data_IF_695125003409
#
_entry.id   IF_695125003409
#
_cell.length_a   1.000
_cell.length_b   1.000
_cell.length_c   1.000
_cell.angle_alpha   90.00
_cell.angle_beta   90.00
_cell.angle_gamma   90.00
#
_symmetry.space_group_name_H-M   'P 1'
#
loop_
_entity.id
_entity.type
_entity.pdbx_description
1 polymer ?
#
# COMPACT_ATOMS: atom_id res chain seq x y z
N UNK A 1 22.34 -55.43 63.99
CA UNK A 1 22.20 -55.07 62.29
C UNK A 1 21.40 -53.80 62.30
N UNK A 2 21.96 -52.80 62.05
CA UNK A 2 21.76 -51.48 61.77
C UNK A 2 22.04 -50.48 61.01
N UNK A 3 21.38 -50.74 60.09
CA UNK A 3 21.51 -49.83 58.30
C UNK A 3 21.09 -48.33 58.67
N UNK A 4 21.67 -47.45 58.73
CA UNK A 4 21.75 -45.79 58.67
C UNK A 4 21.18 -45.51 56.93
N UNK A 5 20.19 -45.38 56.74
CA UNK A 5 20.24 -44.83 55.09
C UNK A 5 19.98 -43.41 55.27
N UNK A 6 21.39 -42.67 54.81
CA UNK A 6 21.50 -41.20 54.11
C UNK A 6 20.53 -40.92 53.20
N UNK A 7 19.83 -40.10 53.47
CA UNK A 7 18.65 -39.23 52.36
C UNK A 7 19.62 -38.01 51.76
N UNK A 8 20.24 -37.97 50.49
CA UNK A 8 20.65 -36.81 49.93
C UNK A 8 19.66 -35.69 49.33
N UNK A 9 19.08 -34.75 49.70
CA UNK A 9 17.99 -34.06 48.72
C UNK A 9 19.37 -32.96 48.02
N UNK A 10 19.04 -32.97 46.86
CA UNK A 10 19.77 -32.36 45.55
C UNK A 10 18.68 -31.05 45.40
N UNK A 11 19.32 -30.17 45.61
CA UNK A 11 18.01 -29.07 45.47
C UNK A 11 18.14 -28.87 44.04
N UNK A 12 16.82 -28.12 43.26
CA UNK A 12 16.48 -27.85 42.42
C UNK A 12 17.36 -27.03 41.45
N UNK A 13 18.44 -26.69 40.51
CA UNK A 13 18.88 -26.30 39.77
C UNK A 13 17.87 -25.05 39.46
N UNK A 14 17.93 -24.12 40.41
CA UNK A 14 16.99 -22.55 39.13
C UNK A 14 17.93 -22.24 37.82
N UNK A 15 17.22 -22.67 36.72
CA UNK A 15 17.85 -22.02 35.94
C UNK A 15 17.48 -20.67 35.49
N UNK A 16 18.29 -19.66 36.09
CA UNK A 16 18.00 -18.61 35.43
C UNK A 16 17.90 -18.35 33.87
N UNK A 17 16.51 -17.72 33.72
CA UNK A 17 16.20 -17.28 32.47
C UNK A 17 16.86 -16.30 32.53
N UNK A 18 17.89 -15.88 31.65
CA UNK A 18 18.78 -14.37 31.19
C UNK A 18 17.01 -13.81 29.95
N UNK A 19 16.82 -12.47 30.67
CA UNK A 19 16.00 -12.01 29.44
C UNK A 19 16.72 -11.84 28.33
N UNK A 20 16.52 -12.62 27.08
CA UNK A 20 16.93 -12.33 25.77
C UNK A 20 16.52 -10.73 25.02
N UNK A 21 17.51 -9.33 25.92
CA UNK A 21 17.51 -8.63 25.34
C UNK A 21 17.63 -8.63 23.90
N UNK A 22 17.11 -8.36 23.20
CA UNK A 22 17.51 -7.85 21.22
C UNK A 22 18.21 -6.37 21.22
N UNK A 23 18.61 -6.19 20.27
CA UNK A 23 19.86 -5.31 20.60
C UNK A 23 19.12 -4.21 19.64
N UNK A 24 19.24 -2.98 20.13
CA UNK A 24 18.10 -1.82 19.33
C UNK A 24 18.27 -1.86 18.25
N UNK A 25 17.40 -1.50 17.67
CA UNK A 25 17.37 -1.52 15.61
C UNK A 25 17.50 0.07 15.38
N UNK A 26 17.90 0.18 14.09
CA UNK A 26 17.35 1.67 13.80
C UNK A 26 16.24 2.02 13.67
N UNK A 27 15.13 3.01 14.06
CA UNK A 27 14.12 3.38 14.04
C UNK A 27 13.82 4.70 13.87
N UNK A 28 12.94 5.08 12.99
CA UNK A 28 12.57 6.25 12.18
C UNK A 28 11.56 6.22 11.06
N UNK A 29 10.74 7.25 11.21
CA UNK A 29 9.58 7.68 10.58
C UNK A 29 10.02 8.78 9.29
N UNK A 30 10.17 8.56 8.26
CA UNK A 30 8.95 10.15 7.18
C UNK A 30 7.73 10.73 7.15
N UNK A 31 7.83 11.87 7.92
CA UNK A 31 6.34 11.75 8.25
C UNK A 31 5.63 12.88 7.07
N UNK A 32 6.98 13.74 6.52
CA UNK A 32 6.24 14.69 6.03
C UNK A 32 7.16 14.62 4.05
N UNK A 33 6.89 15.13 3.54
CA UNK A 33 5.34 15.10 2.91
C UNK A 33 4.72 13.34 3.46
N UNK A 34 3.24 13.36 3.79
CA UNK A 34 2.27 12.36 4.08
C UNK A 34 2.37 10.91 2.75
N UNK A 35 2.26 12.34 1.81
CA UNK A 35 2.11 11.52 0.37
C UNK A 35 3.27 11.27 -0.35
N UNK A 36 3.55 10.27 -0.97
CA UNK A 36 4.29 9.32 -1.49
C UNK A 36 4.78 10.64 -3.02
N UNK A 37 3.95 11.03 -3.83
CA UNK A 37 4.16 12.43 -4.48
C UNK A 37 3.46 13.83 -4.38
N UNK A 38 4.63 14.73 -4.25
CA UNK A 38 3.74 16.24 -3.98
C UNK A 38 3.87 17.16 -5.21
N UNK A 39 3.12 18.08 -5.56
CA UNK A 39 3.08 18.64 -7.02
C UNK A 39 2.98 20.33 -5.62
N UNK A 40 4.15 20.67 -5.66
CA UNK A 40 3.99 22.05 -5.34
C UNK A 40 5.51 22.76 -5.56
N UNK A 41 5.47 24.14 -5.18
CA UNK A 41 6.77 25.26 -5.40
C UNK A 41 7.68 24.69 -4.89
N UNK A 42 7.29 24.27 -3.24
CA UNK A 42 8.12 24.02 -2.15
C UNK A 42 7.71 22.65 -1.12
N UNK A 43 8.42 22.34 -0.80
CA UNK A 43 8.32 20.83 0.40
C UNK A 43 9.18 20.82 1.82
N UNK A 44 8.58 20.85 2.61
CA UNK A 44 9.29 19.91 3.87
C UNK A 44 9.59 18.21 3.80
N UNK A 45 10.32 18.33 4.14
CA UNK A 45 10.74 16.88 4.17
C UNK A 45 11.34 16.58 6.00
N UNK A 46 10.47 15.54 6.62
CA UNK A 46 10.74 15.73 8.11
C UNK A 46 10.64 14.36 8.20
N UNK A 47 10.47 14.10 9.74
CA UNK A 47 10.38 13.10 10.25
C UNK A 47 11.20 12.85 11.71
N UNK A 48 11.43 11.95 12.22
CA UNK A 48 12.27 11.57 13.04
C UNK A 48 13.11 10.65 13.12
N UNK A 49 14.32 10.21 13.31
CA UNK A 49 14.94 8.25 13.52
C UNK A 49 16.06 8.95 14.73
N UNK A 50 15.87 7.29 14.93
CA UNK A 50 16.91 7.16 16.48
C UNK A 50 17.87 6.03 15.76
N UNK A 51 18.98 5.91 16.45
CA UNK A 51 20.25 4.55 16.15
C UNK A 51 20.72 4.82 17.02
N UNK A 52 20.79 3.29 17.50
CA UNK A 52 21.36 2.64 18.88
C UNK A 52 23.13 3.20 18.74
N UNK A 53 24.04 3.56 17.71
CA UNK A 53 24.88 4.11 17.60
C UNK A 53 24.79 5.26 18.04
N UNK A 54 23.59 6.23 17.81
CA UNK A 54 23.86 7.54 17.78
C UNK A 54 23.63 8.39 16.36
N UNK A 55 22.92 8.82 15.88
CA UNK A 55 22.97 9.74 14.30
C UNK A 55 23.73 10.52 14.15
N UNK A 56 24.67 9.95 13.41
CA UNK A 56 26.07 11.54 12.69
C UNK A 56 24.77 12.59 12.27
N UNK A 57 24.11 11.75 10.82
CA UNK A 57 23.62 13.31 10.46
C UNK A 57 22.05 12.02 9.42
N UNK A 58 21.34 13.20 8.72
CA UNK A 58 20.59 12.74 8.04
C UNK A 58 20.58 13.53 6.61
N UNK A 59 20.26 12.79 5.54
CA UNK A 59 21.07 12.80 3.96
C UNK A 59 19.48 12.84 3.29
N UNK A 60 19.19 14.13 2.69
CA UNK A 60 18.00 13.55 1.56
C UNK A 60 19.35 13.83 -0.10
N UNK A 61 18.68 12.57 -0.81
CA UNK A 61 19.39 12.04 -1.72
C UNK A 61 18.17 12.96 -3.18
N UNK A 62 18.51 13.26 -3.82
CA UNK A 62 17.59 13.48 -4.92
C UNK A 62 18.76 13.91 -6.55
N UNK A 63 17.98 13.46 -7.83
CA UNK A 63 19.12 13.52 -8.59
C UNK A 63 20.37 13.07 -8.56
N UNK A 64 21.03 12.67 -7.50
CA UNK A 64 22.28 12.10 -7.75
C UNK A 64 23.05 12.90 -6.62
N UNK A 65 22.25 14.18 -6.10
CA UNK A 65 23.30 14.77 -5.05
C UNK A 65 22.65 14.64 -3.91
N UNK A 66 23.52 14.70 -3.05
CA UNK A 66 23.47 14.43 -1.35
C UNK A 66 22.78 15.69 -0.41
N UNK A 67 21.80 16.23 -0.01
CA UNK A 67 21.62 17.12 0.64
C UNK A 67 21.72 17.20 2.40
N UNK A 68 22.16 17.83 2.66
CA UNK A 68 21.62 17.39 4.68
C UNK A 68 21.06 17.77 4.85
N UNK A 69 20.17 17.46 5.52
CA UNK A 69 18.80 17.73 6.56
C UNK A 69 19.45 18.33 7.91
N UNK A 70 18.42 19.44 8.44
CA UNK A 70 18.90 19.96 9.95
C UNK A 70 18.48 18.47 10.76
N UNK A 71 19.23 17.66 11.28
CA UNK A 71 18.62 16.94 12.37
C UNK A 71 19.09 17.47 13.74
N UNK A 72 18.71 16.86 14.80
CA UNK A 72 19.07 17.21 15.99
C UNK A 72 17.59 18.48 16.80
N UNK A 73 16.61 17.92 15.95
CA UNK A 73 15.16 19.00 16.35
C UNK A 73 14.48 18.04 17.28
N UNK A 74 14.01 18.89 18.39
CA UNK A 74 13.25 18.57 18.95
C UNK A 74 11.91 17.57 19.35
N UNK A 75 11.45 16.32 20.04
CA UNK A 75 10.61 15.73 20.02
C UNK A 75 10.54 15.07 21.09
N UNK A 76 10.04 15.06 22.29
CA UNK A 76 10.05 15.01 23.35
C UNK A 76 8.65 13.79 23.37
N UNK A 77 7.52 13.71 22.21
CA UNK A 77 7.18 12.41 22.34
C UNK A 77 8.11 11.00 22.00
N UNK A 78 8.86 11.37 21.01
CA UNK A 78 9.76 10.03 20.72
C UNK A 78 10.36 10.09 21.90
N UNK A 79 11.24 11.01 23.07
CA UNK A 79 11.72 10.86 23.90
C UNK A 79 11.04 10.10 25.39
N UNK A 80 9.72 10.01 25.42
CA UNK A 80 9.12 9.15 26.18
C UNK A 80 8.89 7.99 25.85
N UNK A 81 8.60 7.75 24.47
CA UNK A 81 8.35 6.31 24.10
C UNK A 81 8.93 5.43 24.02
N UNK A 82 10.60 6.27 23.29
CA UNK A 82 12.04 5.23 23.10
C UNK A 82 12.97 5.84 24.32
N UNK A 83 13.01 6.16 25.27
CA UNK A 83 13.77 6.61 26.28
C UNK A 83 15.49 6.20 26.03
N UNK A 84 15.51 4.77 25.80
CA UNK A 84 16.62 3.89 25.97
C UNK A 84 17.53 4.19 25.01
N UNK A 85 17.30 4.72 23.80
CA UNK A 85 17.94 5.13 22.54
C UNK A 85 18.72 6.55 22.84
N UNK A 86 19.79 6.56 22.33
CA UNK A 86 20.80 7.81 22.24
C UNK A 86 20.23 9.02 21.34
N UNK A 87 20.26 10.17 21.59
CA UNK A 87 19.57 11.71 21.25
C UNK A 87 17.80 11.45 20.94
N UNK A 88 17.30 10.30 21.96
CA UNK A 88 15.79 10.61 21.60
C UNK A 88 14.84 11.43 21.79
N UNK A 89 15.57 12.79 22.83
CA UNK A 89 15.10 14.15 22.55
C UNK A 89 14.71 15.06 21.64
N UNK A 90 15.58 14.51 20.85
CA UNK A 90 16.34 15.27 19.19
C UNK A 90 16.34 14.27 18.16
N UNK A 91 15.50 13.84 18.08
CA UNK A 91 15.77 12.89 17.24
C UNK A 91 15.26 12.82 15.81
N UNK A 92 14.16 14.66 15.73
CA UNK A 92 13.83 15.06 14.92
C UNK A 92 14.09 15.49 13.51
N UNK A 93 14.74 15.63 12.34
CA UNK A 93 14.75 16.15 11.32
C UNK A 93 13.83 16.96 9.72
N UNK A 94 14.51 17.68 9.27
CA UNK A 94 13.73 18.39 8.59
C UNK A 94 14.79 19.26 7.63
N UNK A 95 14.00 19.08 6.19
CA UNK A 95 14.90 19.58 4.97
C UNK A 95 13.72 20.38 4.62
N UNK A 96 14.42 21.68 3.81
CA UNK A 96 13.63 22.32 2.60
C UNK A 96 13.75 22.51 1.68
N UNK A 97 13.07 22.15 0.40
CA UNK A 97 13.05 21.91 -0.87
C UNK A 97 12.86 22.57 -1.53
N UNK A 98 13.16 23.52 -2.57
CA UNK A 98 13.02 24.74 -3.38
C UNK A 98 12.60 24.14 -4.70
N UNK A 99 11.22 23.12 -4.98
CA UNK A 99 11.02 22.39 -5.97
C UNK A 99 10.98 23.08 -7.67
N UNK A 100 10.38 24.81 -7.24
CA UNK A 100 10.67 25.83 -8.89
C UNK A 100 11.86 25.73 -9.27
N UNK A 101 12.80 26.05 -8.73
CA UNK A 101 14.53 25.56 -9.04
C UNK A 101 14.36 24.34 -9.54
N UNK A 102 13.91 23.52 -9.53
CA UNK A 102 14.48 22.11 -9.92
C UNK A 102 13.86 21.95 -11.52
N UNK A 103 14.80 21.34 -12.81
CA UNK A 103 14.24 21.09 -14.18
C UNK A 103 12.54 20.78 -14.02
N UNK A 104 12.02 20.96 -14.86
CA UNK A 104 10.48 20.32 -15.20
C UNK A 104 10.78 18.61 -15.46
N UNK A 105 9.92 18.47 -14.00
CA UNK A 105 9.82 16.57 -14.54
C UNK A 105 8.83 16.16 -12.51
N UNK A 106 9.28 14.64 -12.69
CA UNK A 106 9.61 14.69 -11.67
C UNK A 106 11.11 13.95 -10.76
N UNK A 107 11.34 14.16 -9.53
CA UNK A 107 12.40 14.18 -8.72
C UNK A 107 12.37 13.37 -7.84
N UNK A 108 13.30 11.96 -7.70
CA UNK A 108 13.37 10.78 -6.65
C UNK A 108 13.51 11.85 -5.61
N UNK A 109 13.11 11.39 -4.49
CA UNK A 109 13.60 11.81 -3.10
C UNK A 109 14.22 10.66 -2.41
N UNK A 110 15.52 10.00 -2.13
CA UNK A 110 15.65 9.15 -0.59
C UNK A 110 16.11 9.81 0.65
N UNK A 111 15.44 9.50 1.71
CA UNK A 111 15.76 10.36 3.06
C UNK A 111 16.34 8.87 3.85
N UNK A 112 17.94 9.29 4.11
CA UNK A 112 19.13 8.60 4.50
C UNK A 112 19.34 8.93 5.86
N UNK A 113 19.23 8.06 7.29
CA UNK A 113 20.29 8.40 7.99
C UNK A 113 21.45 7.73 7.98
N UNK A 114 22.34 8.09 8.77
CA UNK A 114 23.36 7.78 8.69
C UNK A 114 24.19 7.84 10.30
N UNK A 115 24.25 6.35 11.20
CA UNK A 115 24.78 6.14 11.89
C UNK A 115 26.08 6.79 12.29
N UNK A 116 26.02 6.45 13.86
CA UNK A 116 27.97 7.35 14.32
C UNK A 116 28.96 6.06 13.76
N UNK A 117 28.66 5.09 13.75
CA UNK A 117 28.86 3.43 12.97
C UNK A 117 29.01 3.68 11.70
N UNK A 118 28.54 4.44 11.13
CA UNK A 118 29.36 4.54 9.66
C UNK A 118 27.59 3.83 8.77
N UNK A 119 26.91 2.84 9.35
CA UNK A 119 25.86 2.11 9.05
C UNK A 119 25.23 3.38 7.96
N UNK A 120 24.44 3.15 6.78
CA UNK A 120 23.08 4.13 6.63
C UNK A 120 21.78 3.17 6.28
N UNK A 121 20.57 3.60 7.07
CA UNK A 121 19.25 3.20 7.15
C UNK A 121 18.49 4.38 5.78
N UNK A 122 17.76 3.77 4.84
CA UNK A 122 16.91 4.35 4.38
C UNK A 122 15.88 4.87 4.99
N UNK A 123 15.46 6.21 5.46
CA UNK A 123 14.01 5.72 5.77
C UNK A 123 12.69 5.73 4.86
N UNK A 124 12.69 6.73 3.88
CA UNK A 124 11.91 6.27 3.34
C UNK A 124 12.07 7.04 1.75
N UNK A 125 11.34 6.71 0.42
CA UNK A 125 10.93 7.55 -0.22
C UNK A 125 9.93 8.59 -0.87
N UNK A 126 10.42 9.80 -1.55
CA UNK A 126 8.78 10.47 -2.08
C UNK A 126 10.31 11.08 -3.42
N UNK A 127 8.31 11.32 -4.14
CA UNK A 127 8.56 12.09 -5.40
C UNK A 127 8.43 13.52 -4.90
N UNK A 128 8.66 14.78 -5.41
CA UNK A 128 8.41 16.06 -5.64
C UNK A 128 8.04 16.57 -7.26
N UNK A 129 7.51 16.46 -7.74
CA UNK A 129 6.97 17.28 -8.95
C UNK A 129 6.39 18.98 -8.79
N UNK A 130 7.80 19.59 -9.60
CA UNK A 130 7.38 21.14 -10.28
C UNK A 130 5.73 21.59 -10.27
N UNK A 131 5.14 22.24 -10.32
CA UNK A 131 3.61 22.62 -11.11
C UNK A 131 4.18 22.82 -12.46
N UNK A 132 5.61 23.49 -13.28
CA UNK A 132 5.81 23.27 -14.22
C UNK A 132 5.24 21.97 -15.05
N UNK A 133 5.87 20.76 -14.64
CA UNK A 133 6.16 19.86 -15.06
C UNK A 133 4.20 19.21 -16.02
N UNK A 134 3.24 19.77 -15.12
CA UNK A 134 1.79 20.06 -15.68
C UNK A 134 1.46 20.85 -16.41
N UNK A 135 2.51 21.56 -16.88
CA UNK A 135 2.26 22.77 -18.31
C UNK A 135 3.37 22.53 -19.53
N UNK A 136 4.00 21.61 -19.15
CA UNK A 136 4.69 20.95 -20.69
C UNK A 136 4.00 21.15 -22.12
N UNK A 137 2.77 20.94 -22.45
CA UNK A 137 2.11 21.13 -23.35
C UNK A 137 1.30 22.23 -23.26
N UNK A 138 1.27 23.71 -22.47
CA UNK A 138 0.57 24.45 -22.14
C UNK A 138 0.36 25.18 -23.97
N UNK A 139 1.15 25.15 -24.43
CA UNK A 139 1.72 26.48 -25.65
C UNK A 139 0.59 25.46 -26.58
N UNK A 140 0.81 24.24 -26.95
CA UNK A 140 0.66 23.27 -27.78
C UNK A 140 -1.19 23.15 -27.42
N UNK A 141 -1.44 23.04 -26.36
CA UNK A 141 -2.97 23.28 -26.10
C UNK A 141 -3.47 24.32 -26.47
N UNK A 142 -2.86 25.85 -25.87
CA UNK A 142 -3.26 27.04 -26.49
C UNK A 142 -3.21 27.63 -27.91
N UNK A 143 -2.57 26.41 -28.81
CA UNK A 143 -2.35 26.81 -30.36
C UNK A 143 -3.78 25.91 -30.71
N UNK A 144 -4.44 24.63 -30.12
CA UNK A 144 -5.21 23.89 -30.48
C UNK A 144 -6.02 23.36 -29.37
N UNK A 145 -7.34 24.19 -28.98
CA UNK A 145 -7.80 24.41 -28.00
C UNK A 145 -9.00 22.86 -27.80
N UNK A 146 -9.09 22.55 -29.09
CA UNK A 146 -10.26 21.27 -29.09
C UNK A 146 -9.17 20.26 -28.98
N UNK A 147 -8.37 20.03 -28.44
CA UNK A 147 -7.83 18.90 -27.49
C UNK A 147 -8.43 18.19 -26.38
N UNK A 148 -8.94 19.88 -25.63
CA UNK A 148 -9.49 19.34 -24.16
C UNK A 148 -11.00 18.92 -24.60
N UNK A 149 -11.67 19.23 -25.50
CA UNK A 149 -12.66 18.13 -26.01
C UNK A 149 -12.18 16.69 -26.15
N UNK A 150 -11.48 16.37 -25.99
CA UNK A 150 -11.25 14.84 -26.91
C UNK A 150 -10.03 14.41 -25.50
N UNK A 151 -10.92 14.35 -24.05
CA UNK A 151 -10.11 14.11 -22.84
C UNK A 151 -9.41 12.70 -22.86
N UNK A 152 -8.24 12.50 -22.54
CA UNK A 152 -7.93 11.28 -21.87
C UNK A 152 -7.89 11.14 -21.21
N UNK A 153 -8.63 9.68 -20.73
CA UNK A 153 -8.77 9.31 -19.73
C UNK A 153 -7.83 7.83 -18.87
N UNK A 154 -7.22 8.03 -17.61
CA UNK A 154 -6.17 7.00 -17.07
C UNK A 154 -7.14 6.32 -16.88
N UNK A 155 -7.55 4.93 -16.67
CA UNK A 155 -8.28 4.27 -15.97
C UNK A 155 -7.65 3.37 -15.04
N UNK A 156 -8.53 3.53 -13.94
CA UNK A 156 -7.32 3.25 -12.53
C UNK A 156 -8.43 2.06 -12.16
N UNK A 157 -7.86 0.74 -11.86
CA UNK A 157 -8.34 -0.50 -11.44
C UNK A 157 -8.68 -0.46 -9.80
N UNK A 158 -10.36 -0.32 -9.44
CA UNK A 158 -10.46 -0.83 -8.61
C UNK A 158 -11.69 -1.09 -8.03
N UNK A 159 -11.92 -1.56 -7.24
CA UNK A 159 -13.21 -2.34 -6.32
C UNK A 159 -14.16 -1.52 -5.42
N UNK A 160 -14.89 -1.96 -5.03
CA UNK A 160 -16.28 -1.54 -3.62
C UNK A 160 -16.46 -0.33 -3.84
N UNK A 161 -16.99 0.17 -5.14
CA UNK A 161 -17.55 1.24 -5.43
C UNK A 161 -18.83 1.63 -4.82
N UNK A 162 -19.75 1.06 -4.11
CA UNK A 162 -20.59 1.55 -3.00
C UNK A 162 -19.73 2.21 -1.62
N UNK A 163 -18.93 1.35 -1.49
CA UNK A 163 -17.91 1.86 -0.30
C UNK A 163 -16.94 2.93 -0.52
N UNK A 164 -16.90 3.41 -1.79
CA UNK A 164 -15.76 4.68 -2.15
C UNK A 164 -14.36 4.33 -3.04
N UNK A 165 -14.45 3.32 -3.38
CA UNK A 165 -12.99 3.02 -3.93
C UNK A 165 -12.90 4.26 -5.62
N UNK A 166 -14.12 3.94 -6.23
CA UNK A 166 -13.53 5.36 -7.44
C UNK A 166 -12.84 7.05 -6.72
N UNK A 167 -13.75 7.39 -5.59
CA UNK A 167 -13.12 8.40 -4.79
C UNK A 167 -12.21 7.94 -3.99
N UNK A 168 -12.06 7.06 -4.00
CA UNK A 168 -10.13 6.61 -3.48
C UNK A 168 -9.32 6.88 -4.73
N UNK A 169 -9.76 6.45 -5.55
CA UNK A 169 -9.13 6.55 -7.02
C UNK A 169 -9.23 8.03 -7.48
N UNK A 170 -10.15 8.67 -7.04
CA UNK A 170 -10.28 10.17 -7.31
C UNK A 170 -8.71 11.13 -6.52
N UNK A 171 -9.43 11.04 -5.34
CA UNK A 171 -8.38 11.37 -4.15
C UNK A 171 -6.71 11.13 -4.31
N UNK A 172 -6.18 10.21 -5.20
CA UNK A 172 -4.99 10.30 -5.39
C UNK A 172 -4.68 10.35 -6.40
N UNK A 173 -5.29 10.47 -7.75
CA UNK A 173 -4.82 10.98 -8.82
C UNK A 173 -5.94 12.50 -9.54
N UNK A 174 -6.08 12.84 -8.39
CA UNK A 174 -6.70 14.01 -8.80
C UNK A 174 -6.11 15.47 -8.79
N UNK A 175 -4.49 15.38 -7.85
CA UNK A 175 -3.70 16.45 -8.09
C UNK A 175 -3.30 16.68 -9.68
N UNK A 176 -3.11 15.54 -10.77
CA UNK A 176 -3.01 15.74 -12.03
C UNK A 176 -3.50 15.41 -12.74
N UNK A 177 -4.80 16.23 -12.65
CA UNK A 177 -5.52 16.48 -13.51
C UNK A 177 -5.57 17.79 -14.33
N UNK A 178 -5.54 17.63 -15.95
CA UNK A 178 -5.52 18.72 -16.33
C UNK A 178 -6.98 19.58 -17.64
N UNK A 179 -6.48 19.87 -18.52
CA UNK A 179 -7.43 19.66 -19.35
C UNK A 179 -7.67 19.09 -19.95
N UNK A 180 -6.92 18.59 -21.05
CA UNK A 180 -6.95 17.27 -21.40
C UNK A 180 -6.77 15.88 -21.08
N UNK A 181 -6.62 15.94 -19.39
CA UNK A 181 -6.73 14.40 -18.90
C UNK A 181 -7.44 14.22 -17.56
N UNK A 182 -7.72 13.01 -17.46
CA UNK A 182 -8.67 12.94 -16.29
C UNK A 182 -8.36 11.36 -15.80
N UNK A 183 -8.82 10.72 -15.04
CA UNK A 183 -9.19 9.44 -14.59
C UNK A 183 -10.31 8.83 -14.50
N UNK A 184 -10.43 7.86 -15.41
CA UNK A 184 -11.78 6.96 -15.40
C UNK A 184 -11.57 5.71 -13.92
N UNK A 185 -12.22 4.61 -14.18
CA UNK A 185 -11.85 3.44 -13.55
C UNK A 185 -11.80 1.98 -14.16
N UNK A 186 -11.45 0.87 -14.24
CA UNK A 186 -11.56 -0.14 -14.38
C UNK A 186 -12.24 -1.16 -13.35
N UNK A 187 -13.34 -1.47 -13.19
CA UNK A 187 -14.16 -2.28 -12.36
C UNK A 187 -14.33 -3.69 -12.79
N UNK A 188 -13.90 -4.83 -11.72
CA UNK A 188 -13.76 -6.31 -12.35
C UNK A 188 -15.08 -6.65 -11.91
N UNK A 189 -15.92 -6.85 -12.92
CA UNK A 189 -16.95 -8.02 -12.47
C UNK A 189 -16.95 -9.29 -12.48
N UNK A 190 -16.45 -10.09 -11.33
CA UNK A 190 -16.50 -11.16 -10.85
C UNK A 190 -17.90 -12.37 -11.19
N UNK A 191 -18.00 -12.54 -12.65
CA UNK A 191 -19.28 -13.16 -12.80
C UNK A 191 -19.89 -14.31 -12.99
N UNK A 192 -18.70 -14.89 -12.01
CA UNK A 192 -18.93 -16.46 -12.37
C UNK A 192 -18.87 -16.67 -10.48
N UNK A 193 -18.57 -15.77 -10.19
CA UNK A 193 -19.25 -15.56 -8.44
C UNK A 193 -20.03 -14.88 -7.94
N UNK A 194 -20.75 -13.92 -8.81
CA UNK A 194 -21.81 -12.96 -8.53
C UNK A 194 -22.60 -13.61 -8.77
N UNK A 195 -23.22 -15.55 -8.55
CA UNK A 195 -24.69 -15.82 -8.83
C UNK A 195 -25.63 -16.02 -7.64
N UNK A 196 -26.93 -16.11 -8.76
CA UNK A 196 -27.56 -16.94 -7.86
C UNK A 196 -27.78 -18.00 -6.88
N UNK A 197 -26.76 -18.47 -7.36
CA UNK A 197 -26.00 -19.85 -6.87
C UNK A 197 -27.05 -21.33 -6.62
N UNK A 198 -26.82 -22.45 -6.35
CA UNK A 198 -26.51 -23.64 -6.74
C UNK A 198 -28.34 -23.83 -7.16
N UNK A 199 -29.02 -23.45 -6.47
CA UNK A 199 -30.95 -23.47 -6.66
C UNK A 199 -31.29 -22.44 -7.82
N UNK A 200 -30.71 -21.85 -8.56
CA UNK A 200 -30.87 -21.40 -9.68
C UNK A 200 -29.99 -21.50 -10.75
N UNK A 201 -29.17 -22.61 -10.80
CA UNK A 201 -28.24 -23.16 -11.65
C UNK A 201 -27.35 -22.09 -11.91
N UNK A 202 -26.84 -21.31 -11.02
CA UNK A 202 -25.54 -20.25 -10.89
C UNK A 202 -25.68 -19.14 -12.17
N UNK A 203 -26.80 -18.65 -12.38
CA UNK A 203 -27.08 -17.93 -13.05
C UNK A 203 -26.76 -16.72 -12.16
N UNK A 204 -25.84 -16.02 -13.17
CA UNK A 204 -25.22 -14.33 -13.04
C UNK A 204 -26.23 -13.49 -12.70
N UNK A 205 -25.83 -12.78 -11.57
CA UNK A 205 -26.99 -11.85 -10.59
C UNK A 205 -26.22 -10.68 -10.66
N UNK A 206 -26.66 -10.18 -12.15
CA UNK A 206 -25.94 -8.15 -12.15
C UNK A 206 -26.69 -7.54 -11.10
N UNK A 207 -27.42 -8.06 -9.97
CA UNK A 207 -27.69 -6.88 -8.96
C UNK A 207 -27.37 -7.85 -7.61
N UNK A 208 -26.04 -8.44 -7.53
CA UNK A 208 -25.49 -9.20 -6.33
C UNK A 208 -25.39 -8.06 -5.77
N UNK A 209 -25.81 -8.47 -4.36
CA UNK A 209 -25.48 -8.29 -3.40
C UNK A 209 -24.69 -8.43 -2.28
N UNK A 210 -23.33 -8.00 -1.62
CA UNK A 210 -22.37 -8.61 -1.27
C UNK A 210 -22.77 -8.78 0.58
N UNK A 211 -23.53 -9.54 0.41
CA UNK A 211 -23.81 -10.36 1.56
C UNK A 211 -23.27 -11.80 2.22
N UNK A 212 -22.75 -12.34 0.60
CA UNK A 212 -22.18 -13.85 0.84
C UNK A 212 -20.71 -13.60 1.06
N UNK A 213 -20.38 -14.31 2.05
CA UNK A 213 -18.73 -14.38 3.02
C UNK A 213 -18.36 -15.59 2.67
N UNK A 214 -16.70 -15.52 2.26
CA UNK A 214 -15.85 -16.76 2.67
C UNK A 214 -14.85 -16.28 4.07
N UNK A 215 -15.19 -17.07 5.22
CA UNK A 215 -14.58 -16.46 6.58
C UNK A 215 -15.72 -15.41 6.51
N UNK A 216 -14.14 -14.63 6.88
CA UNK A 216 -14.55 -13.14 6.75
C UNK A 216 -14.55 -12.18 5.66
N UNK A 217 -14.23 -12.26 4.52
CA UNK A 217 -14.33 -11.64 3.27
C UNK A 217 -15.63 -12.35 2.45
N UNK A 218 -15.80 -10.83 1.73
CA UNK A 218 -17.05 -11.13 1.09
C UNK A 218 -16.79 -11.19 -0.22
N UNK A 219 -17.84 -12.46 -0.97
CA UNK A 219 -17.19 -12.91 -2.01
C UNK A 219 -17.02 -12.14 -3.52
N UNK A 220 -17.64 -10.48 -3.43
CA UNK A 220 -17.72 -9.29 -4.12
C UNK A 220 -18.04 -8.61 -3.63
N UNK A 221 -17.58 -7.41 -3.95
CA UNK A 221 -18.17 -5.92 -3.03
C UNK A 221 -19.00 -5.82 -3.98
N UNK A 222 -18.95 -5.70 -5.17
CA UNK A 222 -19.44 -4.67 -6.45
C UNK A 222 -20.49 -5.65 -7.25
N UNK A 223 -21.73 -5.22 -7.69
CA UNK A 223 -22.17 -5.66 -8.98
C UNK A 223 -22.63 -4.73 -10.05
N UNK A 224 -22.85 -5.57 -11.46
CA UNK A 224 -23.07 -4.81 -12.52
C UNK A 224 -23.96 -3.82 -12.97
N UNK A 225 -24.87 -4.12 -11.92
CA UNK A 225 -26.13 -2.68 -12.38
C UNK A 225 -25.45 -1.41 -11.40
N UNK A 226 -24.86 -1.97 -10.24
CA UNK A 226 -24.44 -1.30 -8.94
C UNK A 226 -23.71 -0.02 -9.80
N UNK A 227 -22.58 -0.57 -10.49
CA UNK A 227 -21.42 -0.03 -10.85
C UNK A 227 -21.80 1.01 -12.26
N UNK A 228 -22.60 0.02 -12.93
CA UNK A 228 -23.45 0.74 -13.79
C UNK A 228 -24.42 2.30 -13.78
N UNK A 229 -24.69 2.08 -12.66
CA UNK A 229 -25.49 3.09 -11.93
C UNK A 229 -24.88 3.92 -11.22
N UNK A 230 -23.92 3.98 -10.77
CA UNK A 230 -22.83 4.91 -10.51
C UNK A 230 -22.02 5.45 -11.62
N UNK A 231 -21.46 5.01 -12.42
CA UNK A 231 -21.23 4.81 -13.84
C UNK A 231 -21.95 6.74 -14.34
N UNK A 232 -23.16 5.95 -14.72
CA UNK A 232 -24.21 7.28 -15.02
C UNK A 232 -24.29 8.20 -13.96
N UNK A 233 -24.52 8.13 -13.16
CA UNK A 233 -25.00 9.18 -11.91
C UNK A 233 -24.02 9.95 -12.03
N UNK A 234 -22.32 10.00 -11.41
CA UNK A 234 -21.35 10.19 -11.77
C UNK A 234 -20.91 10.81 -12.94
N UNK A 235 -21.32 10.49 -14.10
CA UNK A 235 -20.72 10.81 -15.63
C UNK A 235 -19.15 10.45 -15.94
N UNK A 236 -19.14 9.43 -14.96
CA UNK A 236 -17.92 8.79 -14.59
C UNK A 236 -17.80 7.65 -16.12
N UNK A 237 -15.93 7.77 -17.10
CA UNK A 237 -15.81 6.72 -17.79
C UNK A 237 -14.98 5.53 -16.72
N UNK A 238 -16.05 4.18 -17.07
CA UNK A 238 -15.88 3.21 -16.69
C UNK A 238 -15.51 1.87 -17.39
N UNK A 239 -14.65 1.35 -17.86
CA UNK A 239 -14.19 0.07 -18.09
C UNK A 239 -14.77 -1.23 -17.08
N UNK A 240 -15.27 -1.93 -17.47
CA UNK A 240 -16.21 -3.09 -17.09
C UNK A 240 -15.10 -4.24 -17.43
N UNK A 241 -14.52 -5.08 -16.45
CA UNK A 241 -13.64 -6.43 -16.87
C UNK A 241 -14.47 -7.47 -16.52
N UNK A 242 -15.05 -8.18 -17.51
CA UNK A 242 -15.80 -9.25 -17.01
C UNK A 242 -14.38 -10.28 -16.75
N UNK A 243 -14.51 -10.56 -15.77
CA UNK A 243 -13.72 -11.83 -14.74
C UNK A 243 -14.48 -13.10 -14.36
N UNK A 244 -14.20 -14.00 -15.17
CA UNK A 244 -14.41 -15.09 -14.84
C UNK A 244 -13.92 -16.01 -13.56
N UNK A 245 -13.21 -15.41 -13.13
CA UNK A 245 -12.01 -15.57 -11.56
C UNK A 245 -12.07 -16.76 -11.79
N UNK A 246 -11.87 -18.19 -12.99
CA UNK A 246 -10.54 -18.98 -13.64
C UNK A 246 -9.30 -18.35 -13.19
N UNK A 247 -8.80 -19.25 -12.54
CA UNK A 247 -7.54 -18.69 -11.68
C UNK A 247 -7.76 -17.57 -10.52
N UNK A 248 -8.60 -17.23 -9.92
CA UNK A 248 -8.39 -15.93 -9.21
C UNK A 248 -8.51 -16.54 -7.36
N UNK A 249 -7.16 -16.76 -7.07
CA UNK A 249 -7.00 -16.53 -5.76
C UNK A 249 -7.98 -16.41 -4.74
N UNK A 250 -8.90 -17.30 -4.17
CA UNK A 250 -9.45 -17.42 -3.89
C UNK A 250 -9.65 -18.24 -2.09
N UNK A 251 -9.43 -17.29 -0.85
CA UNK A 251 -8.83 -17.25 -0.06
C UNK A 251 -9.65 -18.52 0.71
N UNK A 252 -10.81 -19.11 0.07
CA UNK A 252 -11.55 -20.36 0.61
C UNK A 252 -12.96 -20.30 -0.14
N UNK A 253 -13.30 -21.32 -0.43
CA UNK A 253 -14.69 -21.90 -1.06
C UNK A 253 -15.95 -21.36 -0.86
N UNK A 254 -16.73 -21.32 -1.26
CA UNK A 254 -18.26 -20.91 -1.38
C UNK A 254 -19.05 -21.56 -2.38
N UNK A 255 -19.53 -23.07 -2.88
CA UNK A 255 -19.81 -23.51 -4.24
C UNK A 255 -21.23 -23.43 -4.34
N UNK A 256 -21.80 -22.60 -2.78
CA UNK A 256 -23.40 -22.93 -3.14
C UNK A 256 -23.83 -21.44 -3.91
N UNK A 257 -22.84 -20.46 -4.28
CA UNK A 257 -22.84 -19.45 -5.31
C UNK A 257 -21.66 -18.93 -6.02
N UNK A 258 -20.92 -19.41 -5.84
CA UNK A 258 -19.20 -19.22 -6.72
C UNK A 258 -19.57 -20.49 -7.51
N UNK A 259 -19.86 -20.36 -9.08
CA UNK A 259 -19.89 -21.50 -10.03
C UNK A 259 -18.36 -21.95 -9.67
N UNK A 260 -17.14 -21.16 -9.53
CA UNK A 260 -15.65 -21.35 -9.99
C UNK A 260 -15.50 -22.74 -8.83
N UNK A 261 -15.78 -22.34 -7.56
CA UNK A 261 -15.71 -23.10 -6.52
C UNK A 261 -16.20 -24.81 -6.94
N UNK A 262 -17.80 -24.27 -7.50
CA UNK A 262 -18.56 -25.77 -7.55
C UNK A 262 -17.65 -26.45 -8.55
N UNK A 263 -17.10 -25.99 -9.39
CA UNK A 263 -16.93 -26.73 -10.82
C UNK A 263 -15.16 -27.29 -10.26
N UNK A 264 -14.40 -26.77 -9.46
CA UNK A 264 -13.44 -27.10 -8.51
C UNK A 264 -13.57 -28.11 -7.83
N UNK A 265 -14.67 -28.78 -7.23
CA UNK A 265 -15.00 -30.08 -6.47
C UNK A 265 -14.83 -30.85 -7.46
N UNK A 266 -14.71 -30.80 -8.54
CA UNK A 266 -14.09 -31.71 -9.50
C UNK A 266 -12.94 -32.10 -10.24
N UNK A 267 -12.46 -32.90 -9.74
CA UNK A 267 -10.59 -32.91 -9.64
C UNK A 267 -10.25 -32.44 -11.23
N UNK A 268 -11.18 -33.14 -12.15
CA UNK A 268 -10.64 -33.07 -13.47
C UNK A 268 -11.22 -31.62 -14.37
N UNK A 269 -11.02 -30.67 -13.57
CA UNK A 269 -11.69 -29.55 -13.85
C UNK A 269 -10.67 -28.65 -13.45
N UNK A 270 -9.40 -29.20 -12.41
CA UNK A 270 -8.44 -28.35 -11.72
C UNK A 270 -7.50 -28.26 -12.51
N UNK A 271 -6.13 -27.24 -12.00
CA UNK A 271 -5.22 -27.27 -12.81
C UNK A 271 -4.51 -28.69 -11.96
N UNK A 272 -3.30 -29.36 -12.56
CA UNK A 272 -2.85 -30.34 -12.78
C UNK A 272 -1.16 -29.79 -13.04
N UNK A 273 -0.40 -30.32 -11.69
CA UNK A 273 1.38 -30.34 -11.59
C UNK A 273 2.32 -31.16 -12.71
N UNK A 274 3.33 -31.09 -13.31
CA UNK A 274 3.86 -31.65 -13.74
C UNK A 274 4.22 -33.67 -13.16
N UNK A 275 3.35 -33.01 -12.14
CA UNK A 275 3.79 -34.79 -11.65
C UNK A 275 2.63 -35.05 -11.62
N UNK A 276 1.44 -35.23 -11.83
CA UNK A 276 0.03 -34.93 -12.20
C UNK A 276 -0.63 -35.16 -10.58
N UNK A 277 -0.49 -34.10 -10.20
CA UNK A 277 -1.38 -34.24 -9.00
C UNK A 277 -2.10 -32.55 -8.69
N UNK A 278 -3.08 -32.74 -8.79
CA UNK A 278 -3.84 -31.06 -8.31
C UNK A 278 -3.78 -30.41 -8.06
N UNK A 279 -2.77 -28.73 -8.28
CA UNK A 279 -2.51 -28.20 -7.64
C UNK A 279 -3.72 -27.80 -6.34
N UNK A 280 -2.89 -27.19 -5.29
CA UNK A 280 -3.98 -27.72 -4.31
C UNK A 280 -4.74 -25.75 -4.19
N UNK A 281 -5.78 -25.85 -3.77
CA UNK A 281 -6.75 -24.70 -3.84
C UNK A 281 -5.74 -23.70 -2.53
N UNK A 282 -5.73 -22.11 -2.40
CA UNK A 282 -5.13 -21.88 -1.45
C UNK A 282 -5.51 -21.39 -0.16
#
# INVERSE_FOLDING_TARGET
MTIRALVFIVPPFLAACTPHSQPLQVMGVLETPGEEATIATSAVIGGWVLDPSGVDRVEVRMDGANHAARYGIARRDIARTHPDYPDSARAGFEFKADIDALSSGRHAVSVVAVGRDGHETMLGRRSLIAPSAMRLWADRLAAAPGFADRRFFFLMATSAIPQGGAKDAEKQYGAYYSATMRTGITVPILYLRTTKGAADDWVFDPDFQPIHRCKDRLVAEDSLNGVIGYAVQKKLPVQFSLNGGVWADSSCDTPEWDVNDHLEQDVDNCQWTQDNIVYPDD
#
